data_IF_565249037738
#
_entry.id   IF_565249037738
#
_cell.length_a   1.000
_cell.length_b   1.000
_cell.length_c   1.000
_cell.angle_alpha   90.00
_cell.angle_beta   90.00
_cell.angle_gamma   90.00
#
_symmetry.space_group_name_H-M   'P 1'
#
loop_
_entity.id
_entity.type
_entity.pdbx_description
1 polymer ?
#
# COMPACT_ATOMS: atom_id res chain seq x y z
N UNK A 1 2.48 -5.21 19.39
CA UNK A 1 2.11 -5.99 17.71
C UNK A 1 0.96 -4.56 17.59
N UNK A 2 0.77 -3.38 17.34
CA UNK A 2 0.03 -2.05 17.35
C UNK A 2 0.80 -1.19 16.19
N UNK A 3 2.06 -1.49 16.44
CA UNK A 3 3.15 -0.18 15.40
C UNK A 3 3.41 -0.76 14.00
N UNK A 4 2.85 -2.07 13.55
CA UNK A 4 3.06 -2.69 12.19
C UNK A 4 1.54 -1.93 11.89
N UNK A 5 0.73 -2.09 12.24
CA UNK A 5 -0.59 -1.50 11.86
C UNK A 5 -0.61 0.24 12.21
N UNK A 6 0.31 0.83 12.95
CA UNK A 6 0.37 2.23 13.11
C UNK A 6 0.75 2.45 11.71
N UNK A 7 1.98 2.08 11.84
CA UNK A 7 3.43 2.55 10.63
C UNK A 7 1.94 2.42 9.33
N UNK A 8 1.41 1.24 8.73
CA UNK A 8 0.26 1.10 7.95
C UNK A 8 -0.73 2.55 7.42
N UNK A 9 -1.18 2.67 8.53
CA UNK A 9 -2.26 3.92 8.56
C UNK A 9 -1.02 5.39 8.52
N UNK A 10 0.05 5.50 9.09
CA UNK A 10 0.13 7.07 9.06
C UNK A 10 1.03 6.56 7.72
N UNK A 11 1.34 5.71 7.06
CA UNK A 11 1.85 5.77 5.64
C UNK A 11 0.70 6.31 4.72
N UNK A 12 -0.56 6.03 4.92
CA UNK A 12 -1.66 6.39 3.97
C UNK A 12 -1.85 8.01 4.15
N UNK A 13 -1.61 8.38 5.57
CA UNK A 13 -1.74 9.84 5.80
C UNK A 13 -0.61 10.76 5.51
N UNK A 14 0.28 10.14 5.00
CA UNK A 14 1.54 11.34 4.60
C UNK A 14 1.50 11.87 3.42
N UNK A 15 0.12 11.66 2.81
CA UNK A 15 0.00 12.29 1.38
C UNK A 15 -0.74 13.50 1.23
N UNK A 16 -0.70 14.70 2.49
CA UNK A 16 -1.08 15.84 2.61
C UNK A 16 -0.41 16.53 1.98
N UNK A 17 0.96 16.74 1.94
CA UNK A 17 1.75 17.85 1.20
C UNK A 17 1.79 18.23 -0.52
N UNK A 18 1.99 18.91 -0.99
CA UNK A 18 0.89 19.44 -2.68
C UNK A 18 1.93 18.76 -3.63
N UNK A 19 3.43 18.22 -2.73
CA UNK A 19 4.60 17.83 -3.74
C UNK A 19 3.95 16.19 -3.32
N UNK A 20 3.98 15.68 -2.68
CA UNK A 20 3.72 14.22 -2.41
C UNK A 20 2.43 13.59 -3.32
N UNK A 21 1.46 14.64 -2.99
CA UNK A 21 0.20 15.25 -3.97
C UNK A 21 0.79 14.56 -5.28
N UNK A 22 1.43 15.22 -5.76
CA UNK A 22 1.63 15.15 -7.46
C UNK A 22 2.50 14.00 -7.51
N UNK A 23 2.95 13.35 -6.99
CA UNK A 23 3.88 11.71 -6.84
C UNK A 23 2.53 10.64 -6.52
N UNK A 24 1.65 11.22 -5.70
CA UNK A 24 0.83 10.50 -5.69
C UNK A 24 0.21 10.00 -7.07
N UNK A 25 -0.27 11.04 -7.76
CA UNK A 25 -1.02 11.50 -8.86
C UNK A 25 0.10 10.49 -9.98
N UNK A 26 1.11 10.53 -10.37
CA UNK A 26 1.83 9.87 -11.13
C UNK A 26 1.95 8.42 -10.96
N UNK A 27 1.98 8.37 -9.30
CA UNK A 27 2.04 6.64 -8.96
C UNK A 27 0.34 6.04 -9.54
N UNK A 28 -0.98 6.31 -8.72
CA UNK A 28 -1.67 5.75 -9.09
C UNK A 28 -2.13 6.16 -11.28
N UNK A 29 -1.36 6.82 -11.61
CA UNK A 29 -1.83 6.87 -13.71
C UNK A 29 -0.97 5.79 -13.58
N UNK A 30 0.47 5.50 -13.11
CA UNK A 30 1.10 3.89 -13.63
C UNK A 30 -0.01 2.69 -13.06
N UNK A 31 -0.58 2.88 -12.15
CA UNK A 31 -1.14 1.73 -11.87
C UNK A 31 -2.41 1.56 -12.73
N UNK A 32 -3.14 3.12 -12.93
CA UNK A 32 -4.48 2.58 -14.21
C UNK A 32 -3.55 2.32 -15.23
N UNK A 33 -2.62 3.04 -15.90
CA UNK A 33 -2.27 2.51 -17.76
C UNK A 33 -2.03 0.97 -17.44
N UNK A 34 -1.00 0.68 -16.45
CA UNK A 34 -0.94 -0.66 -16.20
C UNK A 34 -1.43 -1.72 -16.04
N UNK A 35 -3.29 -1.66 -15.06
CA UNK A 35 -4.17 -2.26 -15.04
C UNK A 35 -5.30 -2.62 -16.20
N UNK A 36 -5.11 -1.40 -17.12
CA UNK A 36 -5.53 -1.10 -18.26
C UNK A 36 -5.29 -1.82 -19.60
N UNK A 37 -3.59 -1.72 -19.41
CA UNK A 37 -2.96 -2.37 -20.38
C UNK A 37 -2.85 -4.56 -20.18
N UNK A 38 -3.20 -4.70 -18.66
CA UNK A 38 -2.97 -6.25 -18.71
C UNK A 38 -4.35 -6.18 -18.79
N UNK A 39 -5.28 -5.61 -18.68
CA UNK A 39 -7.14 -6.58 -18.50
C UNK A 39 -8.05 -5.92 -19.16
N UNK A 40 -7.52 -4.49 -19.94
CA UNK A 40 -8.54 -3.91 -20.93
C UNK A 40 -9.03 -2.66 -20.41
N UNK A 41 -9.77 -1.94 -20.90
CA UNK A 41 -10.28 -0.50 -20.50
C UNK A 41 -11.59 -0.12 -20.15
N UNK A 42 -12.14 -1.41 -19.56
CA UNK A 42 -13.69 -1.37 -19.15
C UNK A 42 -13.26 -1.97 -17.18
N UNK A 43 -13.29 -0.78 -16.57
CA UNK A 43 -13.72 -1.12 -15.02
C UNK A 43 -14.09 -1.95 -14.77
N UNK A 44 -15.77 -2.47 -15.20
CA UNK A 44 -16.51 -3.09 -15.01
C UNK A 44 -15.82 -4.66 -15.07
N UNK A 45 -15.10 -5.21 -16.57
CA UNK A 45 -14.57 -5.93 -16.85
C UNK A 45 -13.19 -6.45 -16.29
N UNK A 46 -12.93 -5.27 -15.46
CA UNK A 46 -11.31 -5.10 -15.20
C UNK A 46 -11.42 -5.07 -13.45
N UNK A 47 -11.50 -6.03 -12.83
CA UNK A 47 -10.79 -5.95 -11.46
C UNK A 47 -10.11 -5.16 -10.79
N UNK A 48 -9.01 -5.24 -11.61
CA UNK A 48 -7.41 -4.43 -11.54
C UNK A 48 -7.59 -2.69 -11.66
N UNK A 49 -8.45 -2.82 -12.66
CA UNK A 49 -8.24 -1.59 -13.26
C UNK A 49 -9.44 -1.12 -12.24
N UNK A 50 -10.86 -1.75 -12.07
CA UNK A 50 -11.62 -1.04 -10.82
C UNK A 50 -11.35 -0.50 -9.74
N UNK A 51 -10.56 -1.19 -8.95
CA UNK A 51 -9.56 -0.70 -7.94
C UNK A 51 -8.67 -0.18 -8.09
N UNK A 52 -7.70 0.38 -9.14
CA UNK A 52 -7.02 1.39 -9.29
C UNK A 52 -7.54 3.02 -9.57
N UNK A 53 -8.77 2.62 -10.13
CA UNK A 53 -9.84 3.85 -10.23
C UNK A 53 -10.16 4.33 -9.27
N UNK A 54 -11.06 2.84 -8.44
CA UNK A 54 -11.73 3.73 -7.23
C UNK A 54 -10.28 4.48 -6.66
N UNK A 55 -9.45 4.01 -6.24
CA UNK A 55 -7.77 5.04 -5.10
C UNK A 55 -7.59 5.92 -5.77
N UNK A 56 -7.72 6.19 -6.96
CA UNK A 56 -7.42 7.48 -7.61
C UNK A 56 -8.65 8.59 -7.06
N UNK A 57 -9.97 7.74 -7.29
CA UNK A 57 -11.30 8.73 -6.56
C UNK A 57 -10.94 9.39 -5.44
N UNK A 58 -10.60 8.49 -4.94
CA UNK A 58 -10.56 8.20 -3.09
C UNK A 58 -9.19 9.32 -2.81
N UNK A 59 -8.04 9.33 -3.58
CA UNK A 59 -7.00 10.51 -3.57
C UNK A 59 -7.18 11.71 -4.26
N UNK A 60 -8.82 11.88 -4.62
CA UNK A 60 -9.43 12.71 -5.12
C UNK A 60 -8.60 13.49 -6.84
N UNK A 61 -8.15 12.77 -7.54
CA UNK A 61 -7.78 12.47 -8.94
C UNK A 61 -8.57 13.39 -10.18
N UNK A 62 -8.62 14.52 -10.79
CA UNK A 62 -9.51 14.73 -11.16
C UNK A 62 -9.70 13.73 -12.50
N UNK A 63 -10.89 13.15 -12.56
CA UNK A 63 -11.50 12.48 -13.99
C UNK A 63 -11.16 12.23 -15.25
N UNK A 64 -10.61 13.43 -15.80
CA UNK A 64 -9.72 13.58 -17.13
C UNK A 64 -8.12 12.98 -16.81
N UNK A 65 -7.44 13.07 -15.78
CA UNK A 65 -6.62 12.25 -15.28
C UNK A 65 -6.58 11.09 -15.74
N UNK A 66 -7.79 10.22 -14.88
CA UNK A 66 -7.76 8.65 -14.88
C UNK A 66 -8.58 8.31 -16.02
N UNK A 67 -9.15 9.12 -16.91
CA UNK A 67 -9.41 8.70 -18.07
C UNK A 67 -8.51 8.09 -19.29
N UNK A 68 -7.13 9.70 -19.29
CA UNK A 68 -6.42 9.97 -20.23
C UNK A 68 -5.38 8.41 -19.47
N UNK A 69 -5.23 8.30 -18.20
CA UNK A 69 -4.45 7.12 -17.74
C UNK A 69 -5.14 5.85 -18.40
N UNK A 70 -6.29 5.41 -18.49
CA UNK A 70 -6.93 4.20 -18.98
C UNK A 70 -6.74 4.29 -20.83
N UNK A 71 -6.70 5.61 -20.86
CA UNK A 71 -6.32 5.94 -23.20
C UNK A 71 -5.60 4.99 -23.51
N UNK A 72 -3.98 5.42 -22.12
CA UNK A 72 -2.62 4.89 -22.43
C UNK A 72 -2.94 3.56 -22.77
N UNK A 73 -3.08 3.56 -21.22
CA UNK A 73 -2.89 1.39 -20.86
C UNK A 73 -3.84 0.95 -22.17
N UNK A 74 -4.80 1.35 -22.90
CA UNK A 74 -5.66 0.65 -24.07
C UNK A 74 -5.15 0.75 -25.19
N UNK A 75 -3.97 1.57 -24.87
CA UNK A 75 -3.36 1.66 -26.87
C UNK A 75 -3.83 3.16 -27.48
N UNK A 76 -5.16 3.54 -26.97
CA UNK A 76 -5.55 4.77 -27.88
C UNK A 76 -4.90 5.99 -27.49
N UNK A 77 -3.98 5.97 -26.63
CA UNK A 77 -3.13 7.12 -26.55
C UNK A 77 -1.60 6.71 -26.53
N UNK A 78 -0.48 7.48 -26.85
CA UNK A 78 0.67 7.04 -26.74
C UNK A 78 1.02 6.91 -25.63
N UNK A 79 1.77 6.34 -25.16
CA UNK A 79 1.98 5.49 -23.53
C UNK A 79 3.59 5.07 -23.61
N UNK A 80 3.96 5.18 -22.44
CA UNK A 80 5.48 4.56 -21.77
C UNK A 80 5.17 3.00 -21.56
N UNK A 81 6.12 2.16 -22.18
CA UNK A 81 5.98 0.49 -22.00
C UNK A 81 6.21 0.39 -20.67
N UNK A 82 4.62 0.48 -19.66
CA UNK A 82 5.36 0.10 -18.05
C UNK A 82 5.43 -1.70 -18.10
N UNK A 83 6.44 -2.02 -17.18
CA UNK A 83 6.55 -3.42 -16.60
C UNK A 83 6.06 -2.86 -15.08
N UNK A 84 6.02 -4.17 -14.73
CA UNK A 84 5.70 -5.01 -13.48
C UNK A 84 6.75 -5.23 -12.59
N UNK A 85 7.11 -4.70 -11.76
CA UNK A 85 8.54 -4.81 -10.40
C UNK A 85 8.01 -5.39 -9.10
N UNK A 86 8.31 -6.71 -9.06
CA UNK A 86 8.51 -7.54 -7.78
C UNK A 86 10.29 -7.64 -6.92
N UNK A 87 10.14 -7.00 -6.52
CA UNK A 87 11.73 -6.85 -5.89
C UNK A 87 11.58 -6.91 -3.98
N UNK A 88 12.73 -7.77 -3.97
CA UNK A 88 12.23 -8.93 -2.60
C UNK A 88 14.08 -8.48 -1.77
N UNK A 89 13.97 -8.24 -0.42
CA UNK A 89 15.29 -7.95 0.08
C UNK A 89 15.09 -8.10 1.50
N UNK A 90 15.99 -7.96 2.61
CA UNK A 90 16.13 -7.78 4.03
C UNK A 90 17.05 -6.66 4.18
N UNK A 91 16.19 -5.84 4.86
CA UNK A 91 16.75 -4.47 5.69
C UNK A 91 17.49 -4.28 6.89
N UNK A 92 17.46 -3.57 7.81
CA UNK A 92 18.32 -3.76 9.00
C UNK A 92 17.85 -4.37 9.90
N UNK A 93 18.07 -5.21 11.01
CA UNK A 93 17.45 -6.01 11.69
C UNK A 93 17.19 -7.64 10.83
N UNK A 94 17.29 -7.64 9.93
CA UNK A 94 16.91 -8.72 9.14
C UNK A 94 15.36 -8.42 8.92
N UNK A 95 14.32 -7.38 8.51
CA UNK A 95 13.52 -7.26 8.56
C UNK A 95 13.13 -7.77 7.16
N UNK A 96 12.30 -8.48 6.82
CA UNK A 96 12.07 -8.80 5.29
C UNK A 96 10.84 -7.74 5.25
N UNK A 97 11.31 -6.75 3.87
CA UNK A 97 11.15 -6.08 2.94
C UNK A 97 10.83 -6.74 1.43
N UNK A 98 9.36 -6.49 0.87
CA UNK A 98 8.49 -6.32 -0.46
C UNK A 98 8.60 -5.05 -1.07
N UNK A 99 9.05 -4.80 -2.03
CA UNK A 99 9.01 -3.74 -2.98
C UNK A 99 8.07 -3.93 -4.59
N UNK A 100 7.02 -3.36 -4.44
CA UNK A 100 6.00 -3.82 -5.61
C UNK A 100 6.09 -2.61 -6.44
N UNK A 101 6.45 -2.48 -7.68
CA UNK A 101 6.21 -1.80 -8.52
C UNK A 101 6.41 -1.68 -9.72
N UNK A 102 6.06 -0.17 -10.64
CA UNK A 102 5.50 -0.43 -12.22
C UNK A 102 6.01 1.37 -12.80
N UNK A 103 7.60 0.37 -13.57
CA UNK A 103 8.51 1.41 -13.97
C UNK A 103 8.34 1.15 -15.75
N UNK A 104 8.89 2.58 -16.31
CA UNK A 104 9.45 2.11 -18.00
C UNK A 104 10.83 1.93 -17.98
N UNK A 105 11.26 1.62 -17.09
CA UNK A 105 12.63 1.22 -16.86
C UNK A 105 13.33 0.21 -15.60
N UNK A 106 12.59 -0.78 -16.24
CA UNK A 106 13.25 -1.90 -15.15
C UNK A 106 14.62 -1.98 -13.96
N UNK A 107 15.85 -1.63 -14.95
CA UNK A 107 16.82 -1.20 -14.55
C UNK A 107 17.53 -0.25 -13.70
N UNK A 108 17.21 0.60 -14.20
CA UNK A 108 16.97 2.21 -13.54
C UNK A 108 16.35 1.78 -12.08
N UNK A 109 15.09 0.78 -11.80
CA UNK A 109 14.22 1.40 -10.95
C UNK A 109 15.05 -0.02 -9.76
N UNK A 110 15.40 -1.03 -10.44
CA UNK A 110 16.58 -2.00 -9.58
C UNK A 110 17.67 -1.64 -8.85
N UNK A 111 18.26 -0.35 -9.89
CA UNK A 111 19.53 0.22 -9.14
C UNK A 111 19.53 0.90 -8.12
N UNK A 112 18.16 1.84 -8.24
CA UNK A 112 17.45 2.71 -7.64
C UNK A 112 17.67 1.96 -5.91
N UNK A 113 16.55 1.08 -6.15
CA UNK A 113 16.23 0.40 -5.09
C UNK A 113 16.86 -0.40 -4.14
N UNK A 114 18.13 -0.94 -5.23
CA UNK A 114 18.91 -1.34 -4.45
C UNK A 114 19.84 -0.22 -4.00
N UNK A 115 20.20 1.01 -4.14
CA UNK A 115 21.26 1.82 -3.45
C UNK A 115 20.72 2.02 -2.41
N UNK A 116 19.42 2.53 -2.42
CA UNK A 116 18.70 2.75 -0.99
C UNK A 116 18.78 1.57 0.24
N UNK A 117 18.23 0.36 -0.31
CA UNK A 117 18.72 -0.66 0.93
C UNK A 117 20.04 -0.92 1.21
N UNK A 118 20.88 -0.73 0.41
CA UNK A 118 22.62 -0.47 0.57
C UNK A 118 22.95 0.51 1.69
N UNK A 119 22.24 1.70 1.29
CA UNK A 119 22.98 2.87 2.67
C UNK A 119 22.05 2.51 3.48
N UNK A 120 20.90 2.04 3.18
CA UNK A 120 20.74 1.61 4.84
C UNK A 120 20.63 0.69 5.40
N UNK A 121 22.07 -0.01 4.87
CA UNK A 121 22.42 -1.33 5.72
C UNK A 121 22.07 -2.78 5.42
N UNK A 122 20.89 -2.73 4.35
CA UNK A 122 20.19 -3.73 4.04
C UNK A 122 21.14 -3.98 2.34
N UNK A 123 20.46 -5.34 2.16
CA UNK A 123 20.02 -5.80 1.22
C UNK A 123 18.74 -6.43 -0.16
N UNK A 124 19.18 -6.27 -1.43
CA UNK A 124 18.06 -6.53 -2.49
C UNK A 124 18.65 -8.11 -2.37
N UNK A 125 17.27 -9.26 -2.41
CA UNK A 125 17.72 -10.22 -2.57
C UNK A 125 17.14 -10.73 -4.07
N UNK A 126 17.16 -12.01 -4.15
CA UNK A 126 16.78 -13.16 -5.13
C UNK A 126 15.36 -13.11 -5.61
N UNK A 127 14.78 -13.29 -6.48
CA UNK A 127 13.03 -13.37 -6.39
C UNK A 127 12.88 -14.34 -5.24
N UNK A 128 11.74 -14.64 -4.45
CA UNK A 128 11.18 -15.54 -3.78
C UNK A 128 11.76 -15.10 -2.30
N UNK A 129 12.38 -14.69 -2.21
CA UNK A 129 13.54 -14.91 -0.91
C UNK A 129 12.78 -14.37 1.02
N UNK A 130 11.81 -13.40 0.32
CA UNK A 130 11.00 -13.12 1.55
C UNK A 130 9.33 -13.46 1.22
N UNK A 131 8.72 -13.04 -0.02
CA UNK A 131 7.30 -13.25 -0.27
C UNK A 131 6.61 -14.26 0.29
N UNK A 132 6.99 -15.82 0.36
CA UNK A 132 6.06 -16.61 1.25
C UNK A 132 6.17 -15.95 2.62
N UNK A 133 6.72 -14.83 3.11
CA UNK A 133 6.41 -14.29 4.78
C UNK A 133 5.14 -13.20 4.67
N UNK A 134 4.68 -13.13 3.19
CA UNK A 134 3.90 -11.90 3.32
C UNK A 134 2.46 -13.24 2.65
N UNK A 135 1.01 -12.64 2.92
CA UNK A 135 -0.01 -13.26 2.50
C UNK A 135 -0.58 -11.93 1.95
N UNK A 136 -1.79 -12.21 1.00
CA UNK A 136 -2.33 -11.68 0.08
C UNK A 136 -3.87 -11.22 1.20
N UNK A 137 -3.84 -9.77 1.75
CA UNK A 137 -5.41 -9.74 2.43
C UNK A 137 -6.00 -8.46 1.85
N UNK A 138 -7.50 -8.30 1.69
CA UNK A 138 -7.83 -7.00 1.46
C UNK A 138 -8.00 -6.27 2.98
N UNK A 139 -7.49 -4.84 2.68
CA UNK A 139 -7.05 -4.35 4.27
C UNK A 139 -8.15 -2.89 3.84
N UNK A 140 -8.69 -2.89 4.85
CA UNK A 140 -10.00 -1.56 4.93
C UNK A 140 -9.43 -0.57 5.87
N UNK A 141 -9.18 0.51 5.88
CA UNK A 141 -8.42 1.40 7.11
C UNK A 141 -9.69 2.31 7.45
N UNK A 142 -10.15 2.36 8.45
CA UNK A 142 -11.27 3.43 9.34
C UNK A 142 -10.93 4.08 10.10
N UNK A 143 -10.97 5.41 10.12
CA UNK A 143 -11.18 6.11 11.57
C UNK A 143 -12.42 5.48 12.42
N UNK A 144 -12.19 5.24 13.68
CA UNK A 144 -12.68 4.65 14.69
C UNK A 144 -13.97 6.00 15.34
N UNK A 145 -13.59 7.48 14.83
CA UNK A 145 -14.49 8.37 15.25
C UNK A 145 -15.22 8.04 16.13
N UNK A 146 -16.59 9.03 16.88
CA UNK A 146 -17.44 8.57 17.83
C UNK A 146 -17.88 7.52 18.15
N UNK A 147 -17.72 6.34 17.34
CA UNK A 147 -18.79 4.80 16.98
C UNK A 147 -17.42 3.73 17.92
N UNK A 148 -18.21 2.85 18.68
CA UNK A 148 -17.43 1.96 19.66
C UNK A 148 -16.80 1.17 18.81
N UNK A 149 -15.39 1.19 18.95
CA UNK A 149 -14.64 -0.24 18.49
C UNK A 149 -14.76 -1.55 18.16
N UNK A 150 -16.15 -1.83 19.66
CA UNK A 150 -16.54 -3.16 19.62
C UNK A 150 -17.62 -3.72 18.47
N UNK A 151 -18.55 -2.55 18.71
CA UNK A 151 -19.39 -2.71 17.84
C UNK A 151 -18.84 -2.23 16.20
N UNK A 152 -18.36 -1.37 16.12
CA UNK A 152 -17.83 -1.55 14.08
C UNK A 152 -17.45 -2.84 14.64
N UNK A 153 -16.26 -3.64 15.15
CA UNK A 153 -15.75 -4.91 14.58
C UNK A 153 -16.91 -6.07 14.43
N UNK A 154 -17.95 -6.30 15.23
CA UNK A 154 -18.98 -7.02 15.23
C UNK A 154 -19.50 -6.51 13.71
N UNK A 155 -19.58 -5.54 13.20
CA UNK A 155 -19.88 -5.05 12.02
C UNK A 155 -19.24 -5.55 10.86
N UNK A 156 -17.97 -5.62 10.81
CA UNK A 156 -16.98 -5.24 10.02
C UNK A 156 -16.92 -7.04 9.56
N UNK A 157 -17.13 -7.99 10.68
CA UNK A 157 -17.14 -9.79 10.94
C UNK A 157 -18.64 -10.12 10.55
N UNK A 158 -19.73 -9.40 10.69
CA UNK A 158 -20.70 -9.48 10.10
C UNK A 158 -20.83 -9.69 8.36
N UNK A 159 -20.41 -8.55 7.92
CA UNK A 159 -19.92 -8.14 6.42
C UNK A 159 -19.23 -8.99 5.62
N UNK A 160 -18.15 -10.02 7.03
CA UNK A 160 -16.94 -10.91 6.05
C UNK A 160 -15.83 -10.62 6.29
N UNK A 161 -15.19 -10.06 7.38
CA UNK A 161 -14.50 -9.55 8.04
C UNK A 161 -13.29 -10.25 8.61
N UNK A 162 -12.44 -10.97 7.94
CA UNK A 162 -11.52 -12.38 8.21
C UNK A 162 -10.74 -11.87 10.29
N UNK A 163 -10.53 -10.66 9.87
CA UNK A 163 -10.06 -10.23 11.49
C UNK A 163 -10.05 -8.57 11.32
N UNK A 164 -10.20 -8.04 12.70
CA UNK A 164 -9.97 -6.36 12.89
C UNK A 164 -9.08 -6.07 13.97
N UNK A 165 -8.15 -5.32 13.44
CA UNK A 165 -7.39 -4.72 14.66
C UNK A 165 -7.59 -3.47 14.93
N UNK A 166 -7.44 -3.28 15.85
CA UNK A 166 -7.59 -1.54 16.65
C UNK A 166 -6.13 -1.10 17.20
N UNK A 167 -6.25 0.05 17.00
CA UNK A 167 -4.88 0.76 17.37
C UNK A 167 -4.99 2.05 17.83
N UNK A 168 -5.47 2.41 18.61
CA UNK A 168 -5.84 3.93 19.19
C UNK A 168 -7.55 3.83 18.93
N UNK A 169 -7.02 5.47 17.65
CA UNK A 169 -8.49 5.88 17.02
C UNK A 169 -8.97 4.75 15.44
N UNK A 170 -8.01 3.97 15.01
CA UNK A 170 -7.98 3.62 14.36
C UNK A 170 -8.25 2.44 13.96
N UNK A 171 -8.81 1.32 12.96
CA UNK A 171 -9.26 0.16 13.01
C UNK A 171 -9.02 -0.50 11.51
N UNK A 172 -8.03 -1.44 11.71
CA UNK A 172 -7.59 -2.15 9.87
C UNK A 172 -8.52 -3.69 10.13
N UNK A 173 -9.56 -3.06 8.87
CA UNK A 173 -10.31 -4.52 9.06
C UNK A 173 -9.61 -5.27 8.01
N UNK A 174 -9.41 -6.89 8.00
CA UNK A 174 -9.05 -7.59 7.36
C UNK A 174 -9.97 -8.55 6.33
N UNK A 175 -9.40 -8.62 4.87
CA UNK A 175 -10.68 -9.76 4.32
C UNK A 175 -10.07 -10.41 3.49
N UNK A 176 -10.43 -11.92 3.04
CA UNK A 176 -9.45 -11.97 1.63
C UNK A 176 -9.98 -11.03 0.29
N UNK A 177 -8.96 -11.15 -0.53
CA UNK A 177 -8.79 -10.13 -1.50
C UNK A 177 -10.40 -9.99 -2.55
N UNK A 178 -11.22 -11.48 -2.42
CA UNK A 178 -12.65 -11.37 -2.91
C UNK A 178 -13.77 -10.47 -2.12
N UNK A 179 -13.37 -10.66 -0.90
CA UNK A 179 -14.76 -10.42 0.06
C UNK A 179 -14.37 -8.41 0.13
N UNK A 180 -13.15 -7.99 0.04
CA UNK A 180 -12.77 -6.44 0.40
C UNK A 180 -14.03 -5.89 0.06
N UNK A 181 -14.41 -5.77 -1.38
CA UNK A 181 -15.49 -5.14 -2.17
C UNK A 181 -16.77 -4.77 -1.45
N UNK A 182 -16.86 -6.34 -0.38
CA UNK A 182 -18.53 -6.56 0.30
C UNK A 182 -18.52 -5.86 1.24
N UNK A 183 -17.28 -5.79 1.97
CA UNK A 183 -17.00 -5.42 3.40
C UNK A 183 -16.93 -3.94 2.86
N UNK A 184 -15.83 -3.09 2.30
CA UNK A 184 -16.42 -2.08 1.71
C UNK A 184 -17.37 -1.48 1.84
N UNK A 185 -18.66 -1.66 1.04
CA UNK A 185 -19.69 -1.34 0.89
C UNK A 185 -20.60 -1.48 2.06
N UNK A 186 -20.38 -2.50 2.20
CA UNK A 186 -21.19 -2.47 3.71
C UNK A 186 -20.82 -1.62 4.80
N UNK A 187 -19.67 -0.87 4.67
CA UNK A 187 -19.20 0.33 6.06
C UNK A 187 -19.54 1.45 5.34
N UNK A 188 -19.24 1.61 3.91
CA UNK A 188 -20.09 2.50 3.49
C UNK A 188 -21.42 2.89 3.25
N UNK A 189 -22.62 1.69 3.20
CA UNK A 189 -23.44 1.82 3.63
C UNK A 189 -24.37 2.40 5.22
N UNK A 190 -22.85 2.06 6.19
CA UNK A 190 -23.16 2.49 7.73
C UNK A 190 -22.87 4.17 7.47
N UNK A 191 -22.26 4.34 6.71
CA UNK A 191 -21.84 5.35 6.38
C UNK A 191 -20.52 5.77 7.74
N UNK A 192 -19.44 4.91 7.47
CA UNK A 192 -17.88 4.68 8.37
C UNK A 192 -17.09 4.94 7.91
N UNK A 193 -16.17 6.30 8.13
CA UNK A 193 -15.78 7.03 7.16
C UNK A 193 -14.60 6.32 7.14
N UNK A 194 -14.39 5.52 5.53
CA UNK A 194 -13.10 5.02 5.23
C UNK A 194 -12.03 5.66 4.87
N UNK A 195 -10.62 5.64 5.24
CA UNK A 195 -9.38 6.31 5.07
C UNK A 195 -8.74 5.53 3.65
N UNK A 196 -8.91 4.63 3.70
CA UNK A 196 -8.11 3.55 2.42
C UNK A 196 -8.63 2.38 2.57
N UNK A 197 -8.79 1.50 1.25
CA UNK A 197 -9.23 0.27 1.24
C UNK A 197 -8.37 -0.43 -0.24
N UNK A 198 -7.84 -1.45 -0.03
CA UNK A 198 -6.65 -1.91 -1.13
C UNK A 198 -6.62 -3.41 -0.79
N UNK A 199 -6.13 -4.06 -1.93
CA UNK A 199 -5.07 -5.46 -1.58
C UNK A 199 -3.51 -5.05 -1.25
N UNK A 200 -3.36 -5.75 0.27
CA UNK A 200 -2.15 -5.43 0.48
C UNK A 200 -1.42 -6.63 0.80
N UNK A 201 -0.46 -6.46 0.96
CA UNK A 201 0.71 -7.81 1.47
C UNK A 201 0.74 -8.15 3.01
N UNK A 202 0.40 -8.54 3.85
CA UNK A 202 0.63 -8.94 5.58
C UNK A 202 1.42 -10.01 5.65
N UNK A 203 2.59 -9.47 6.75
CA UNK A 203 3.37 -10.32 7.08
C UNK A 203 2.61 -11.35 7.99
N UNK A 204 2.99 -12.59 7.85
CA UNK A 204 2.38 -14.11 8.30
C UNK A 204 3.34 -14.07 10.27
N UNK A 205 4.44 -13.58 10.49
CA UNK A 205 5.55 -13.08 11.41
C UNK A 205 6.02 -11.77 11.39
N UNK A 206 6.04 -11.12 12.38
CA UNK A 206 6.48 -10.03 13.14
C UNK A 206 8.06 -9.45 13.69
N UNK A 207 8.85 -9.00 13.28
CA UNK A 207 10.06 -8.83 13.87
C UNK A 207 10.28 -7.90 14.48
N UNK A 208 10.43 -7.77 16.07
CA UNK A 208 10.59 -6.64 17.06
C UNK A 208 12.36 -6.48 16.38
N UNK A 209 12.40 -4.96 17.01
CA UNK A 209 13.26 -4.20 16.39
C UNK A 209 13.74 -3.51 17.70
N UNK A 210 15.19 -2.76 18.33
CA UNK A 210 15.16 -2.11 19.15
C UNK A 210 15.27 -0.42 18.31
N UNK A 211 15.49 0.46 19.16
CA UNK A 211 15.06 2.12 18.76
C UNK A 211 15.81 2.23 17.42
N UNK A 212 17.20 1.67 17.57
CA UNK A 212 17.87 2.53 16.48
C UNK A 212 17.77 1.82 14.82
N UNK A 213 17.62 0.38 15.26
CA UNK A 213 17.45 -0.55 14.14
C UNK A 213 15.94 0.16 13.42
N UNK A 214 14.98 0.22 14.22
CA UNK A 214 13.47 0.54 13.95
C UNK A 214 13.40 2.87 12.97
N UNK A 215 14.14 3.07 14.02
CA UNK A 215 14.56 4.48 12.96
C UNK A 215 14.99 4.04 11.61
N UNK A 216 16.31 3.01 11.53
CA UNK A 216 16.93 2.80 9.75
C UNK A 216 15.95 2.15 9.12
N UNK A 217 14.93 1.28 10.18
CA UNK A 217 14.15 1.05 9.08
C UNK A 217 13.14 1.61 8.30
N UNK A 218 12.37 2.63 9.30
CA UNK A 218 11.50 3.51 8.58
C UNK A 218 12.33 4.66 8.19
N UNK A 219 13.46 4.37 7.43
CA UNK A 219 13.58 5.78 6.53
C UNK A 219 14.12 5.02 5.66
N UNK A 220 13.89 3.42 5.65
CA UNK A 220 14.74 2.99 4.63
C UNK A 220 13.08 2.70 3.80
N UNK A 221 12.64 2.46 4.37
CA UNK A 221 10.83 2.17 3.64
C UNK A 221 10.55 3.57 2.90
N UNK A 222 10.64 4.64 3.97
CA UNK A 222 10.17 6.09 3.44
C UNK A 222 11.22 6.30 1.99
N UNK A 223 11.96 6.09 2.27
CA UNK A 223 12.93 6.26 0.67
C UNK A 223 12.29 5.61 -0.64
N UNK A 224 12.24 4.46 -0.12
CA UNK A 224 11.69 3.57 -1.24
C UNK A 224 10.09 3.44 -1.47
N UNK A 225 9.27 4.46 -0.88
CA UNK A 225 8.16 5.17 -1.21
C UNK A 225 8.06 6.39 -1.86
N UNK A 226 9.42 6.99 -1.32
CA UNK A 226 9.43 8.27 -2.19
C UNK A 226 10.18 7.83 -3.66
N UNK A 227 10.08 6.76 -4.20
CA UNK A 227 10.33 6.53 -5.83
C UNK A 227 9.19 6.51 -6.53
N UNK A 228 9.05 7.23 -7.70
CA UNK A 228 7.95 7.37 -8.32
C UNK A 228 7.39 6.06 -9.44
N UNK A 229 8.53 4.88 -9.25
CA UNK A 229 8.38 3.92 -9.64
C UNK A 229 7.88 2.72 -8.77
N UNK A 230 7.96 3.21 -7.64
CA UNK A 230 7.54 2.13 -6.43
C UNK A 230 5.71 2.10 -5.73
N UNK A 231 5.33 1.75 -6.10
CA UNK A 231 3.65 1.39 -5.36
C UNK A 231 3.28 0.89 -4.29
N UNK A 232 4.13 0.54 -4.12
CA UNK A 232 4.19 -0.51 -2.83
C UNK A 232 5.33 -0.90 -2.13
N UNK A 233 5.53 -0.85 -0.56
CA UNK A 233 6.81 -1.22 0.63
C UNK A 233 5.66 -1.61 1.46
N UNK A 234 6.60 -3.18 1.67
CA UNK A 234 5.58 -4.15 2.95
C UNK A 234 6.66 -4.54 3.54
N UNK A 235 6.86 -4.26 4.99
CA UNK A 235 8.10 -4.79 5.65
C UNK A 235 7.14 -6.36 6.85
N UNK A 236 7.80 -6.57 7.49
CA UNK A 236 7.58 -7.37 8.58
C UNK A 236 8.09 -6.88 10.43
N UNK A 237 8.32 -5.51 9.90
CA UNK A 237 8.90 -4.95 11.20
C UNK A 237 7.54 -4.76 12.06
N UNK A 238 7.97 -5.17 13.30
CA UNK A 238 7.47 -4.89 14.68
C UNK A 238 7.55 -3.21 14.81
N UNK A 239 7.23 -1.88 14.85
CA UNK A 239 7.50 -0.84 15.07
C UNK A 239 6.66 -0.49 16.71
N UNK A 240 7.87 0.08 17.51
CA UNK A 240 7.22 0.65 18.66
C UNK A 240 6.52 1.93 18.46
N UNK A 241 5.26 1.89 19.03
CA UNK A 241 4.50 3.35 18.49
C UNK A 241 5.23 4.31 18.96
N UNK A 242 6.32 4.16 20.15
CA UNK A 242 6.94 5.93 20.42
C UNK A 242 8.13 5.84 19.45
N UNK A 243 8.53 5.29 18.83
CA UNK A 243 9.54 5.28 17.07
C UNK A 243 9.06 5.79 16.11
N UNK A 244 7.60 5.30 15.91
CA UNK A 244 7.24 6.19 15.30
C UNK A 244 6.67 7.52 15.36
N UNK A 245 5.88 7.78 16.35
CA UNK A 245 5.97 9.20 17.06
C UNK A 245 7.23 10.36 16.76
N UNK A 246 8.66 9.51 16.99
CA UNK A 246 9.81 10.41 16.90
C UNK A 246 10.34 10.53 15.94
N UNK A 247 9.81 9.53 14.84
CA UNK A 247 9.98 9.56 13.47
C UNK A 247 9.45 10.73 12.25
N UNK A 248 8.49 11.01 13.50
CA UNK A 248 7.37 12.02 12.48
C UNK A 248 7.83 13.55 13.32
N UNK A 249 8.47 13.68 14.47
CA UNK A 249 8.72 14.87 14.68
C UNK A 249 9.75 15.56 13.71
#
# INVERSE_FOLDING_TARGET
MSGHSKWATIKHQKGAADAKRGQLFTKLSREIIFAAKEGGPDPDMNARLRLAVQKAKDARMPSDNIERAIKKGSGQLEGEVLTELNLEGYGPGGVAVLVQGVSDNRNRTIADVRHIFTKAGGALGEAGCVSWIFETKGSIVVKGGSRDPDELTLEAIDAGADDVKIDEDVLEILTTPDQLEKVRKALEAKKIPIESAGIEKHPKTLVELDEETALQVLKLLSNLEDLDDVQNVYSNADFDPAVIDKFQA
#
